data_IF_588463599730
#
_entry.id   IF_588463599730
#
_cell.length_a   1.000
_cell.length_b   1.000
_cell.length_c   1.000
_cell.angle_alpha   90.00
_cell.angle_beta   90.00
_cell.angle_gamma   90.00
#
_symmetry.space_group_name_H-M   'P 1'
#
loop_
_entity.id
_entity.type
_entity.pdbx_description
1 polymer ?
#
# COMPACT_ATOMS: atom_id res chain seq x y z
N UNK A 1 2.76 4.34 -32.09
CA UNK A 1 3.28 4.18 -31.10
C UNK A 1 3.62 5.84 -30.60
N UNK A 2 3.19 6.15 -29.85
CA UNK A 2 3.30 7.89 -29.60
C UNK A 2 4.67 7.55 -28.85
N UNK A 3 5.88 8.51 -29.12
CA UNK A 3 7.08 8.70 -28.79
C UNK A 3 7.22 9.71 -27.56
N UNK A 4 7.05 8.85 -26.24
CA UNK A 4 6.80 9.88 -24.70
C UNK A 4 7.84 10.57 -24.48
N UNK A 5 9.58 10.66 -25.77
CA UNK A 5 10.20 11.92 -25.27
C UNK A 5 9.64 12.91 -26.04
N UNK A 6 8.99 12.65 -27.47
CA UNK A 6 8.69 13.94 -27.79
C UNK A 6 7.69 14.44 -27.09
N UNK A 7 6.84 13.82 -26.72
CA UNK A 7 5.77 14.45 -25.65
C UNK A 7 5.75 15.04 -24.46
N UNK A 8 7.72 14.83 -23.78
CA UNK A 8 7.92 15.50 -22.86
C UNK A 8 8.73 16.84 -23.10
N UNK A 9 8.82 17.16 -24.66
CA UNK A 9 9.81 18.16 -24.65
C UNK A 9 8.58 19.42 -25.27
N UNK A 10 7.10 18.68 -25.57
CA UNK A 10 6.11 19.42 -25.12
C UNK A 10 5.43 19.98 -24.29
N UNK A 11 5.36 19.43 -23.48
CA UNK A 11 4.40 19.08 -22.06
C UNK A 11 4.92 20.48 -21.01
N UNK A 12 6.23 20.86 -21.06
CA UNK A 12 6.87 21.92 -19.98
C UNK A 12 6.51 21.17 -18.74
N UNK A 13 7.05 20.00 -18.51
CA UNK A 13 6.29 18.67 -17.37
C UNK A 13 7.49 19.61 -16.22
N UNK A 14 6.77 20.18 -14.94
CA UNK A 14 7.79 19.87 -14.02
C UNK A 14 8.83 19.11 -13.27
N UNK A 15 10.01 19.25 -13.37
CA UNK A 15 10.71 18.00 -12.88
C UNK A 15 10.55 17.54 -11.54
N UNK A 16 9.91 16.47 -11.29
CA UNK A 16 9.60 16.07 -9.32
C UNK A 16 10.26 15.84 -9.13
N UNK A 17 11.40 16.47 -8.30
CA UNK A 17 12.60 15.78 -7.29
C UNK A 17 12.24 14.86 -6.11
N UNK A 18 12.63 13.56 -6.09
CA UNK A 18 12.49 12.63 -4.99
C UNK A 18 12.68 13.18 -3.93
N UNK A 19 13.31 13.95 -3.21
CA UNK A 19 13.67 14.38 -1.98
C UNK A 19 12.31 15.10 -1.18
N UNK A 20 11.11 15.19 -1.80
CA UNK A 20 9.47 15.28 -0.93
C UNK A 20 9.05 14.00 -1.19
N UNK A 21 9.05 13.04 -1.68
CA UNK A 21 8.98 11.59 -1.77
C UNK A 21 9.37 10.64 -0.56
N UNK A 22 9.23 9.82 0.01
CA UNK A 22 9.65 8.56 -0.02
C UNK A 22 10.14 7.25 -0.56
N UNK A 23 11.19 7.16 -0.95
CA UNK A 23 11.79 6.06 -2.07
C UNK A 23 11.28 4.61 -1.03
N UNK A 24 11.14 3.88 -1.87
CA UNK A 24 11.36 2.10 -1.56
C UNK A 24 12.56 2.26 -1.51
N UNK A 25 12.90 1.30 -0.01
CA UNK A 25 13.97 1.18 0.33
C UNK A 25 14.90 -0.19 -0.86
N UNK A 26 13.89 -0.44 -1.60
CA UNK A 26 14.20 -1.69 -2.41
C UNK A 26 14.68 -0.98 -3.95
N UNK A 27 14.57 0.17 -3.86
CA UNK A 27 15.30 1.19 -5.52
C UNK A 27 16.21 0.77 -5.99
N UNK A 28 17.36 0.73 -5.77
CA UNK A 28 18.90 0.31 -5.83
C UNK A 28 18.87 -0.97 -6.32
N UNK A 29 17.81 -2.06 -6.25
CA UNK A 29 17.36 -3.38 -7.00
C UNK A 29 16.83 -3.34 -8.26
N UNK A 30 16.18 -2.51 -8.82
CA UNK A 30 15.65 -2.32 -10.06
C UNK A 30 15.43 -1.16 -10.44
N UNK A 31 16.66 0.05 -9.88
CA UNK A 31 16.94 1.10 -10.63
C UNK A 31 17.41 0.91 -11.77
N UNK A 32 17.17 1.42 -12.96
CA UNK A 32 17.37 1.48 -14.36
C UNK A 32 17.38 2.71 -14.98
N UNK A 33 18.09 2.73 -16.46
CA UNK A 33 18.50 4.33 -17.27
C UNK A 33 16.98 4.13 -17.41
N UNK A 34 16.08 2.98 -17.92
CA UNK A 34 14.67 3.17 -18.67
C UNK A 34 13.84 3.11 -17.69
N UNK A 35 13.99 3.26 -16.15
CA UNK A 35 13.27 3.25 -15.54
C UNK A 35 12.46 4.60 -15.40
N UNK A 36 10.95 4.60 -15.29
CA UNK A 36 9.96 5.62 -15.45
C UNK A 36 9.27 5.20 -13.85
N UNK A 37 9.45 6.82 -12.98
CA UNK A 37 8.53 6.81 -12.04
C UNK A 37 7.67 7.59 -12.03
N UNK A 38 6.77 7.58 -10.94
CA UNK A 38 5.58 7.93 -10.63
C UNK A 38 5.09 8.26 -8.90
N UNK A 39 4.36 8.72 -8.63
CA UNK A 39 4.20 9.33 -7.18
C UNK A 39 2.91 8.29 -6.67
N UNK A 40 3.19 7.53 -5.90
CA UNK A 40 1.59 7.01 -5.35
C UNK A 40 1.93 7.10 -3.49
N UNK A 41 0.43 6.75 -3.15
CA UNK A 41 0.98 6.98 -1.60
C UNK A 41 2.35 7.66 -1.02
N UNK A 42 2.03 9.37 -1.66
CA UNK A 42 3.50 9.83 -0.95
C UNK A 42 4.23 9.25 -1.31
N UNK A 43 4.56 8.38 -2.06
CA UNK A 43 6.14 7.51 -2.78
C UNK A 43 6.45 7.45 -3.79
N UNK A 44 7.79 7.95 -4.09
CA UNK A 44 8.29 7.91 -5.35
C UNK A 44 8.20 6.40 -5.84
N UNK A 45 7.89 5.84 -6.75
CA UNK A 45 8.08 4.48 -6.76
C UNK A 45 8.37 4.70 -8.71
N UNK A 46 8.42 3.09 -9.25
CA UNK A 46 8.68 2.52 -10.49
C UNK A 46 7.61 2.64 -11.00
N UNK A 47 6.96 3.07 -11.94
CA UNK A 47 6.20 2.61 -12.84
C UNK A 47 6.09 1.88 -13.75
N UNK A 48 7.65 2.12 -14.17
CA UNK A 48 7.93 0.57 -15.29
C UNK A 48 9.40 0.90 -15.48
N UNK A 49 10.16 -0.13 -15.63
CA UNK A 49 11.67 -0.82 -15.36
C UNK A 49 12.31 -0.75 -17.22
N UNK A 50 11.51 -0.84 -18.34
CA UNK A 50 12.04 -0.50 -19.21
C UNK A 50 12.01 -2.48 -19.53
N UNK A 51 11.27 -3.45 -19.07
CA UNK A 51 10.85 -4.81 -19.50
C UNK A 51 9.55 -4.48 -20.82
N UNK A 52 9.41 -5.45 -20.93
CA UNK A 52 8.34 -5.96 -22.34
C UNK A 52 7.00 -6.97 -21.73
N UNK A 53 6.07 -6.16 -21.35
CA UNK A 53 4.98 -5.80 -20.42
C UNK A 53 4.40 -7.08 -20.68
N UNK A 54 4.24 -7.51 -22.27
CA UNK A 54 3.51 -9.06 -22.88
C UNK A 54 4.63 -10.16 -21.75
N UNK A 55 5.78 -10.10 -21.92
CA UNK A 55 6.72 -10.99 -21.40
C UNK A 55 6.25 -10.87 -19.96
N UNK A 56 6.18 -9.88 -18.95
CA UNK A 56 5.86 -9.64 -17.68
C UNK A 56 4.61 -10.70 -17.73
N UNK A 57 3.59 -10.15 -18.18
CA UNK A 57 2.28 -10.40 -18.14
C UNK A 57 1.93 -12.66 -18.25
N UNK A 58 2.48 -12.77 -19.00
CA UNK A 58 3.26 -14.32 -19.10
C UNK A 58 3.52 -15.13 -18.34
N UNK A 59 5.05 -14.09 -17.69
CA UNK A 59 5.15 -14.60 -16.14
C UNK A 59 4.34 -14.30 -15.26
N UNK A 60 3.74 -13.52 -14.77
CA UNK A 60 2.89 -13.34 -13.75
C UNK A 60 1.66 -14.58 -14.05
N UNK A 61 1.12 -14.75 -14.72
CA UNK A 61 0.56 -16.40 -15.27
C UNK A 61 0.71 -17.50 -15.23
N UNK A 62 2.29 -17.34 -15.24
CA UNK A 62 2.42 -18.91 -15.44
C UNK A 62 3.86 -19.21 -14.50
N UNK A 63 4.46 -18.19 -13.54
CA UNK A 63 5.39 -18.44 -12.90
C UNK A 63 5.10 -17.47 -11.56
N UNK A 64 5.73 -16.88 -11.71
CA UNK A 64 5.58 -15.32 -10.17
C UNK A 64 6.17 -14.09 -10.39
N UNK A 65 6.05 -12.96 -9.87
CA UNK A 65 6.66 -11.90 -9.79
C UNK A 65 6.26 -11.05 -9.04
N UNK A 66 7.38 -10.07 -8.68
CA UNK A 66 7.44 -9.49 -6.66
C UNK A 66 7.19 -8.21 -7.30
N UNK A 67 6.46 -7.83 -6.90
CA UNK A 67 6.20 -5.77 -6.66
C UNK A 67 6.29 -5.28 -5.54
N UNK A 68 7.44 -4.16 -5.80
CA UNK A 68 7.54 -3.57 -4.66
C UNK A 68 6.34 -2.33 -4.90
N UNK A 69 5.32 -2.24 -3.48
CA UNK A 69 4.17 -1.93 -3.44
C UNK A 69 3.75 -0.98 -2.16
N UNK A 70 3.62 0.78 -3.16
CA UNK A 70 3.80 1.58 -1.84
C UNK A 70 2.56 1.66 -1.44
N UNK A 71 1.48 0.43 -0.97
CA UNK A 71 0.52 0.89 0.14
C UNK A 71 1.26 0.90 1.47
N UNK A 72 0.87 1.43 1.94
CA UNK A 72 1.12 2.15 3.49
C UNK A 72 0.41 1.89 4.48
N UNK A 73 1.00 0.60 5.46
CA UNK A 73 0.14 0.77 6.63
C UNK A 73 0.30 1.68 7.61
N UNK A 74 -0.62 1.93 8.32
CA UNK A 74 -1.18 2.80 9.43
C UNK A 74 -1.26 1.45 10.47
N UNK A 75 -0.28 1.73 11.81
CA UNK A 75 -0.84 1.76 13.08
C UNK A 75 -2.21 1.69 14.16
N UNK A 76 -3.01 1.27 14.43
CA UNK A 76 -3.65 2.14 15.54
C UNK A 76 -3.85 1.04 16.68
N UNK A 77 -3.37 1.49 17.59
CA UNK A 77 -3.79 0.70 18.95
C UNK A 77 -4.23 1.48 19.96
N UNK A 78 -4.50 0.98 21.03
CA UNK A 78 -5.41 1.88 22.55
C UNK A 78 -6.70 0.82 22.51
N UNK A 79 -6.96 1.21 23.86
CA UNK A 79 -7.91 0.63 24.49
C UNK A 79 -9.42 1.06 23.80
N UNK A 80 -9.46 1.69 23.19
CA UNK A 80 -10.55 2.29 22.28
C UNK A 80 -10.71 2.30 20.95
N UNK A 81 -9.42 1.30 20.38
CA UNK A 81 -8.86 1.11 18.75
C UNK A 81 -10.28 0.32 18.31
N UNK A 82 -10.61 -1.03 19.07
CA UNK A 82 -11.97 -0.88 18.24
C UNK A 82 -13.61 -0.26 17.71
N UNK A 83 -13.72 0.86 18.96
CA UNK A 83 -14.75 1.16 19.01
C UNK A 83 -14.64 2.31 17.88
N UNK A 84 -13.36 3.27 17.59
CA UNK A 84 -12.82 4.26 17.15
C UNK A 84 -13.03 3.56 15.10
N UNK A 85 -12.21 2.33 15.20
CA UNK A 85 -12.47 1.87 13.46
C UNK A 85 -13.90 1.47 13.75
N UNK A 86 -15.14 0.88 14.82
CA UNK A 86 -16.31 0.74 14.32
C UNK A 86 -16.88 2.43 13.96
N UNK A 87 -16.27 3.55 14.63
CA UNK A 87 -17.10 4.78 13.68
C UNK A 87 -16.48 4.85 12.61
N UNK A 88 -15.11 5.04 12.12
CA UNK A 88 -14.61 5.58 11.02
C UNK A 88 -14.66 4.64 9.71
N UNK A 89 -14.97 2.95 9.79
CA UNK A 89 -15.25 2.89 9.15
C UNK A 89 -16.72 1.93 8.81
N UNK A 90 -16.64 1.51 7.60
CA UNK A 90 -18.01 0.72 7.18
C UNK A 90 -18.17 -0.34 7.50
N UNK A 91 -17.41 -1.26 7.93
CA UNK A 91 -17.35 -2.42 8.09
C UNK A 91 -17.04 -2.08 10.10
N UNK A 92 -18.10 -3.77 10.71
CA UNK A 92 -17.91 -3.91 11.72
C UNK A 92 -16.90 -4.34 12.39
N UNK A 93 -15.39 -3.38 12.93
CA UNK A 93 -14.62 -4.41 13.24
C UNK A 93 -14.84 -5.39 14.65
N UNK A 94 -15.64 -4.63 15.40
CA UNK A 94 -15.61 -5.34 16.63
C UNK A 94 -16.28 -7.13 16.34
N UNK A 95 -16.42 -6.95 15.15
CA UNK A 95 -16.79 -8.62 15.09
C UNK A 95 -15.56 -9.19 14.44
N UNK A 96 -14.89 -8.95 14.26
CA UNK A 96 -13.46 -9.19 13.49
C UNK A 96 -12.82 -10.34 14.69
N UNK A 97 -12.07 -11.27 13.95
CA UNK A 97 -11.45 -12.27 14.72
C UNK A 97 -9.95 -11.48 14.93
N UNK A 98 -9.24 -11.78 15.67
CA UNK A 98 -7.65 -11.57 15.85
C UNK A 98 -7.25 -12.89 14.87
N UNK A 99 -6.08 -12.06 14.02
CA UNK A 99 -5.67 -12.75 13.12
C UNK A 99 -5.50 -12.60 11.68
N UNK A 100 -6.53 -11.90 11.34
CA UNK A 100 -7.49 -11.75 9.92
C UNK A 100 -7.05 -10.78 9.94
N UNK A 101 -7.24 -10.38 8.11
CA UNK A 101 -7.30 -9.15 7.67
C UNK A 101 -8.48 -9.26 6.81
N UNK A 102 -9.36 -8.10 6.99
CA UNK A 102 -10.85 -7.64 6.45
C UNK A 102 -10.39 -6.07 5.49
N UNK A 103 -11.06 -6.46 4.21
CA UNK A 103 -11.30 -5.01 3.27
C UNK A 103 -12.44 -4.02 4.61
N UNK A 104 -12.27 -3.40 4.11
CA UNK A 104 -13.18 -1.98 4.97
C UNK A 104 -12.35 -0.36 4.71
N UNK A 105 -13.80 0.20 3.77
CA UNK A 105 -13.91 1.60 3.20
C UNK A 105 -14.64 1.99 4.69
N UNK A 106 -13.46 3.62 4.06
CA UNK A 106 -14.03 4.80 5.17
C UNK A 106 -14.84 5.52 3.76
N UNK A 107 -16.10 6.06 4.35
CA UNK A 107 -16.75 6.94 3.46
C UNK A 107 -16.73 8.14 4.00
N UNK A 108 -16.73 9.20 3.23
CA UNK A 108 -17.07 10.96 3.81
C UNK A 108 -18.92 11.16 4.15
N UNK A 109 -19.50 11.79 5.35
CA UNK A 109 -20.96 12.08 5.61
C UNK A 109 -21.43 11.77 4.60
N UNK A 110 -21.39 12.50 2.77
CA UNK A 110 -22.18 12.21 1.99
C UNK A 110 -22.37 10.79 1.38
N UNK A 111 -21.73 9.84 1.69
CA UNK A 111 -21.60 8.76 1.34
C UNK A 111 -20.64 8.06 0.53
N UNK A 112 -20.13 8.90 0.08
CA UNK A 112 -18.46 8.73 -0.78
C UNK A 112 -17.32 8.17 -0.47
N UNK A 113 -16.58 6.82 -1.10
CA UNK A 113 -15.53 6.59 -0.32
C UNK A 113 -14.21 7.73 -0.14
N UNK A 114 -13.83 7.45 1.02
CA UNK A 114 -12.63 8.32 1.40
C UNK A 114 -11.66 7.24 0.91
N UNK A 115 -11.69 6.39 1.20
CA UNK A 115 -10.43 5.00 1.22
C UNK A 115 -10.77 4.02 1.45
N UNK A 116 -10.41 2.81 1.01
CA UNK A 116 -10.29 1.84 1.22
C UNK A 116 -8.83 0.73 0.78
N UNK A 117 -9.27 -0.05 1.92
CA UNK A 117 -7.56 -1.07 2.59
C UNK A 117 -8.22 -2.07 2.80
N UNK A 118 -7.20 -2.78 3.66
CA UNK A 118 -7.42 -3.89 4.16
C UNK A 118 -7.00 -3.65 5.89
N UNK A 119 -7.38 -3.74 6.72
CA UNK A 119 -7.73 -3.99 8.32
C UNK A 119 -7.51 -5.12 9.02
N UNK A 120 -6.10 -5.32 9.49
CA UNK A 120 -5.04 -6.20 10.25
C UNK A 120 -5.66 -6.14 11.22
N UNK A 121 -5.99 -7.25 12.41
CA UNK A 121 -6.35 -7.36 13.91
C UNK A 121 -5.31 -8.04 14.16
N UNK A 122 -3.90 -7.80 14.94
CA UNK A 122 -3.16 -8.58 15.74
C UNK A 122 -3.05 -8.71 16.88
N UNK A 123 -4.10 -7.91 17.85
CA UNK A 123 -4.98 -8.43 19.05
C UNK A 123 -6.01 -7.71 19.05
N UNK A 124 -6.30 -8.19 20.88
CA UNK A 124 -7.66 -6.98 21.47
C UNK A 124 -7.44 -5.55 20.29
N UNK A 125 -6.29 -4.89 20.91
CA UNK A 125 -6.41 -3.83 20.70
C UNK A 125 -5.30 -2.87 19.59
N UNK A 126 -5.18 -3.99 18.86
CA UNK A 126 -3.99 -3.71 18.19
C UNK A 126 -3.99 -3.87 16.30
N UNK A 127 -4.15 -3.07 15.36
CA UNK A 127 -4.65 -2.71 14.38
C UNK A 127 -3.94 -2.30 13.43
N UNK A 128 -4.03 -3.05 12.16
CA UNK A 128 -2.95 -2.13 11.25
C UNK A 128 -3.91 -1.66 10.02
N UNK A 129 -4.22 -1.16 9.15
CA UNK A 129 -4.96 -0.43 8.71
C UNK A 129 -3.93 -0.29 6.93
N UNK A 130 -3.78 -0.92 6.05
CA UNK A 130 -3.13 -1.31 4.66
C UNK A 130 -3.77 -0.22 3.96
N UNK A 131 -3.41 1.30 3.48
CA UNK A 131 -4.20 2.45 3.01
C UNK A 131 -3.80 1.88 1.12
N UNK A 132 -4.61 1.97 0.38
CA UNK A 132 -4.09 2.56 -0.91
C UNK A 132 -3.83 3.72 -1.18
N UNK A 133 -4.09 4.75 -2.00
CA UNK A 133 -3.51 6.19 -2.27
C UNK A 133 -4.42 7.10 -1.43
N UNK A 134 -3.42 8.24 -0.93
CA UNK A 134 -4.34 9.25 -0.30
C UNK A 134 -3.99 9.08 1.23
N UNK A 135 -4.03 10.40 2.07
CA UNK A 135 -4.19 10.82 3.46
C UNK A 135 -4.82 10.06 3.98
N UNK A 136 -5.14 8.93 4.27
CA UNK A 136 -5.95 8.32 5.59
C UNK A 136 -5.52 8.22 7.17
N UNK A 137 -4.58 8.61 7.09
CA UNK A 137 -3.41 8.33 8.22
C UNK A 137 -4.16 10.21 9.41
N UNK A 138 -4.01 11.00 8.12
CA UNK A 138 -4.54 12.02 8.63
C UNK A 138 -5.94 12.21 9.01
N UNK A 139 -6.47 11.76 8.59
CA UNK A 139 -8.44 11.51 8.31
C UNK A 139 -8.47 10.80 9.89
N UNK A 140 -8.00 9.78 10.07
CA UNK A 140 -7.53 8.76 11.62
C UNK A 140 -7.58 9.66 12.82
N UNK A 141 -6.42 10.64 12.42
CA UNK A 141 -5.95 11.53 13.50
C UNK A 141 -6.86 12.73 13.60
N UNK A 142 -7.62 13.18 12.64
CA UNK A 142 -8.72 14.12 12.76
C UNK A 142 -9.89 13.15 13.54
N UNK A 143 -10.41 12.40 13.50
CA UNK A 143 -11.44 11.57 13.79
C UNK A 143 -10.98 10.99 15.20
N UNK A 144 -10.51 11.23 15.99
CA UNK A 144 -9.49 10.45 17.15
C UNK A 144 -10.03 11.14 18.18
N UNK A 145 -10.48 12.28 18.29
CA UNK A 145 -11.27 13.39 19.07
C UNK A 145 -11.78 12.10 20.16
N UNK A 146 -11.90 11.98 21.32
CA UNK A 146 -12.73 11.36 22.73
C UNK A 146 -12.50 9.70 22.22
N UNK A 147 -11.30 9.19 22.21
CA UNK A 147 -10.62 7.86 22.25
C UNK A 147 -9.28 7.75 22.48
N UNK A 148 -9.09 6.71 23.25
CA UNK A 148 -7.70 6.57 23.52
C UNK A 148 -7.23 5.44 22.73
N UNK A 149 -6.21 6.26 21.78
CA UNK A 149 -5.84 5.78 20.47
C UNK A 149 -4.98 6.12 20.19
N UNK A 150 -3.95 5.62 19.71
CA UNK A 150 -2.27 6.20 19.24
C UNK A 150 -2.72 5.94 17.50
N UNK A 151 -2.17 6.60 17.05
CA UNK A 151 -2.45 6.49 15.29
C UNK A 151 -0.98 6.56 14.71
N UNK A 152 -0.06 6.14 13.98
CA UNK A 152 1.54 6.08 13.80
C UNK A 152 1.58 4.91 12.60
N UNK A 153 2.71 5.44 11.71
CA UNK A 153 3.31 4.95 10.82
C UNK A 153 4.50 3.72 11.81
N UNK A 154 3.79 2.37 11.56
CA UNK A 154 5.02 1.09 11.62
C UNK A 154 6.22 0.87 11.33
N UNK A 155 6.25 1.93 10.13
CA UNK A 155 8.04 1.80 9.58
C UNK A 155 8.17 0.38 8.30
N UNK A 156 6.77 0.32 8.02
CA UNK A 156 6.77 -1.22 7.56
C UNK A 156 6.77 -0.99 5.97
N UNK A 157 7.08 -1.53 5.07
CA UNK A 157 6.94 -2.21 3.79
C UNK A 157 6.00 -3.10 3.23
N UNK A 158 5.53 -2.88 1.84
CA UNK A 158 4.82 -3.73 1.33
C UNK A 158 5.73 -4.43 0.08
N UNK A 159 6.25 -5.84 0.41
CA UNK A 159 6.44 -6.89 -0.96
C UNK A 159 4.78 -7.58 -1.39
N UNK A 160 4.70 -7.75 -2.84
CA UNK A 160 3.85 -8.71 -3.28
C UNK A 160 4.53 -9.21 -4.11
N UNK A 161 3.94 -10.78 -3.34
CA UNK A 161 4.23 -11.80 -4.48
C UNK A 161 3.07 -12.93 -5.47
N UNK A 162 3.41 -12.69 -6.48
CA UNK A 162 1.92 -12.96 -7.20
C UNK A 162 2.69 -14.20 -8.60
N UNK A 163 1.50 -14.97 -8.39
CA UNK A 163 1.71 -16.29 -9.65
C UNK A 163 1.11 -17.34 -8.97
N UNK A 164 1.09 -18.43 -9.79
CA UNK A 164 1.12 -19.85 -9.54
C UNK A 164 2.12 -19.97 -8.73
N UNK A 165 3.41 -19.99 -8.70
CA UNK A 165 4.49 -20.34 -8.13
C UNK A 165 4.82 -19.90 -6.36
N UNK A 166 4.04 -18.45 -6.05
CA UNK A 166 4.01 -17.70 -5.10
C UNK A 166 4.21 -18.31 -3.62
N UNK A 167 3.48 -19.60 -3.49
CA UNK A 167 3.63 -20.05 -2.64
C UNK A 167 4.68 -20.70 -2.08
N UNK A 168 5.13 -21.68 -3.13
CA UNK A 168 6.44 -22.29 -3.18
C UNK A 168 7.52 -21.23 -3.04
N UNK A 169 7.87 -20.05 -3.50
CA UNK A 169 9.13 -18.93 -3.40
C UNK A 169 8.67 -18.92 -2.39
N UNK A 170 7.70 -18.24 -1.42
CA UNK A 170 7.64 -17.92 0.02
C UNK A 170 7.69 -19.13 1.05
N UNK A 171 7.54 -20.63 0.73
CA UNK A 171 8.32 -21.54 1.54
C UNK A 171 9.51 -21.98 1.37
N UNK A 172 10.37 -21.83 -0.10
CA UNK A 172 11.50 -21.57 -0.25
C UNK A 172 12.30 -20.45 0.49
N UNK A 173 11.91 -19.05 0.75
CA UNK A 173 12.31 -18.05 1.31
C UNK A 173 12.63 -18.18 2.60
N UNK A 174 11.35 -18.80 3.07
CA UNK A 174 10.87 -18.83 5.04
C UNK A 174 11.48 -19.83 5.65
N UNK A 175 12.15 -21.21 4.64
CA UNK A 175 12.34 -22.34 4.68
C UNK A 175 11.26 -23.17 5.78
N UNK A 176 10.27 -23.19 5.16
CA UNK A 176 9.26 -23.70 5.17
C UNK A 176 8.31 -23.05 6.82
N UNK A 177 8.80 -22.15 6.93
CA UNK A 177 7.92 -21.69 8.28
C UNK A 177 6.65 -20.60 7.75
N UNK A 178 6.26 -20.89 6.98
CA UNK A 178 5.15 -20.65 6.18
C UNK A 178 4.52 -21.47 5.24
#
# INVERSE_FOLDING_TARGET
MINLQEEKDLLNTVEISARRFEESPFIERHDTSKMIRGVYANRFQAVYMGEDPIQKYWTLRQKALIFDVPEKPIEIKGPDSVKFLDKVLTRKISNMKIGRGYYAIACTPKGGIFMDGVVFRFSENHFWYVQADGPFETWLLAHSEGFDVEISDPKSRVIQIQGPASLKIMEDATNGQI
#
